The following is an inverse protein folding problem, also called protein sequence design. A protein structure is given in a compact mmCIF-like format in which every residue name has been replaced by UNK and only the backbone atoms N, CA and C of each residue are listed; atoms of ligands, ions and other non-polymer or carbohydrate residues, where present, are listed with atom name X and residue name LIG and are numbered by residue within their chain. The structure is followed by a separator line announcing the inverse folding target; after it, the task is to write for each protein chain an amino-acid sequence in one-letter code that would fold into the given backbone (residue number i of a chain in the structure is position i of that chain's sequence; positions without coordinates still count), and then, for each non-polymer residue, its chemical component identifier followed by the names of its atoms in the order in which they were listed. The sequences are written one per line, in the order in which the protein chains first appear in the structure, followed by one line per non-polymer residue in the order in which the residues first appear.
data_IF_712400607587
#
_entry.id   IF_712400607587
#
_cell.length_a   1.000
_cell.length_b   1.000
_cell.length_c   1.000
_cell.angle_alpha   90.00
_cell.angle_beta   90.00
_cell.angle_gamma   90.00
#
_symmetry.space_group_name_H-M   'P 1'
#
loop_
_entity.id
_entity.type
_entity.pdbx_description
1 polymer ?
#
# COMPACT_ATOMS: atom_id res chain seq x y z
N UNK A 1 12.02 1.01 -29.63
CA UNK A 1 11.42 0.40 -28.07
C UNK A 1 10.48 -0.32 -28.25
N UNK A 2 10.13 -1.28 -27.49
CA UNK A 2 9.66 -2.50 -27.14
C UNK A 2 8.16 -1.94 -26.35
N UNK A 3 7.33 -2.09 -26.96
CA UNK A 3 6.17 -1.92 -25.96
C UNK A 3 5.22 -2.97 -25.09
N UNK A 4 5.59 -2.58 -24.10
CA UNK A 4 4.90 -3.40 -23.18
C UNK A 4 3.43 -3.19 -22.76
N UNK A 5 2.52 -4.15 -22.70
CA UNK A 5 1.35 -4.25 -22.69
C UNK A 5 1.04 -4.81 -20.54
N UNK A 6 0.43 -4.25 -19.93
CA UNK A 6 0.30 -4.43 -18.70
C UNK A 6 -1.64 -3.87 -19.10
N UNK A 7 -1.95 -4.72 -18.40
CA UNK A 7 -3.53 -4.84 -18.32
C UNK A 7 -4.42 -4.88 -16.69
N UNK A 8 -4.99 -3.97 -16.60
CA UNK A 8 -5.52 -3.85 -14.73
C UNK A 8 -6.83 -4.13 -15.19
N UNK A 9 -7.26 -5.22 -14.78
CA UNK A 9 -8.74 -5.76 -14.48
C UNK A 9 -9.66 -5.33 -13.35
N UNK A 10 -10.76 -4.94 -13.62
CA UNK A 10 -11.36 -4.33 -12.49
C UNK A 10 -12.27 -5.28 -11.79
N UNK A 11 -11.90 -5.22 -10.22
CA UNK A 11 -12.91 -6.27 -9.73
C UNK A 11 -13.75 -5.22 -8.62
N UNK A 12 -14.76 -6.43 -8.03
CA UNK A 12 -16.31 -5.98 -7.42
C UNK A 12 -15.51 -5.98 -6.30
N UNK A 13 -15.94 -4.96 -5.28
CA UNK A 13 -16.13 -5.49 -3.95
C UNK A 13 -17.34 -4.87 -3.20
N UNK A 14 -17.88 -5.54 -2.36
CA UNK A 14 -19.37 -5.73 -2.30
C UNK A 14 -19.53 -6.13 -0.68
N UNK A 15 -20.07 -5.63 0.41
CA UNK A 15 -20.10 -5.52 2.03
C UNK A 15 -21.40 -5.26 1.91
N UNK A 16 -22.19 -6.26 2.64
CA UNK A 16 -23.78 -5.97 3.10
C UNK A 16 -24.10 -6.45 4.76
N UNK A 17 -24.79 -5.76 5.25
CA UNK A 17 -24.86 -5.97 6.52
C UNK A 17 -26.37 -6.02 7.00
N UNK A 18 -27.40 -7.12 7.42
CA UNK A 18 -28.78 -7.20 7.24
C UNK A 18 -28.62 -7.31 9.17
N UNK A 19 -29.46 -6.15 9.01
CA UNK A 19 -30.46 -6.58 10.37
C UNK A 19 -31.57 -6.69 10.60
N UNK A 20 -31.95 -6.93 11.52
CA UNK A 20 -33.63 -7.49 12.15
C UNK A 20 -33.94 -5.96 12.69
N UNK A 21 -35.18 -5.83 11.91
CA UNK A 21 -35.57 -4.36 12.35
C UNK A 21 -36.29 -4.09 13.41
N UNK A 22 -36.77 -5.06 14.18
CA UNK A 22 -37.32 -5.00 15.76
C UNK A 22 -35.75 -4.44 16.32
N UNK A 23 -34.68 -4.97 16.09
CA UNK A 23 -33.77 -5.01 16.46
C UNK A 23 -32.90 -3.51 16.36
N UNK A 24 -33.02 -2.98 15.11
CA UNK A 24 -33.13 -1.15 15.24
C UNK A 24 -33.69 -0.73 16.18
N UNK A 25 -35.14 -0.85 16.10
CA UNK A 25 -36.62 -0.09 16.79
C UNK A 25 -36.03 -0.07 18.05
N UNK A 26 -35.20 -1.12 18.82
CA UNK A 26 -35.37 -1.21 20.15
C UNK A 26 -34.00 -1.07 20.41
N UNK A 27 -33.10 -0.31 19.41
CA UNK A 27 -31.83 -0.01 20.09
C UNK A 27 -31.49 1.58 20.46
N UNK A 28 -31.69 1.17 21.85
CA UNK A 28 -31.90 2.17 22.75
C UNK A 28 -30.41 3.28 22.72
N UNK A 29 -29.29 2.33 22.70
CA UNK A 29 -28.09 3.08 22.31
C UNK A 29 -27.36 3.39 21.27
N UNK A 30 -28.21 3.08 20.26
CA UNK A 30 -27.39 3.15 18.83
C UNK A 30 -26.20 2.38 18.31
N UNK A 31 -26.23 1.12 18.96
CA UNK A 31 -25.30 0.25 18.39
C UNK A 31 -25.14 0.11 16.66
N UNK A 32 -26.15 -0.36 16.34
CA UNK A 32 -26.39 -0.09 15.28
C UNK A 32 -26.01 0.74 13.78
N UNK A 33 -26.68 2.01 14.29
CA UNK A 33 -25.73 3.31 14.05
C UNK A 33 -24.38 3.12 13.73
N UNK A 34 -23.30 2.90 14.75
CA UNK A 34 -22.21 3.24 15.01
C UNK A 34 -21.54 1.93 13.83
N UNK A 35 -21.83 0.77 13.74
CA UNK A 35 -21.62 -0.40 12.84
C UNK A 35 -21.69 0.28 11.23
N UNK A 36 -22.68 0.57 11.19
CA UNK A 36 -23.59 1.23 9.73
C UNK A 36 -22.02 2.76 9.46
N UNK A 37 -21.84 3.22 10.60
CA UNK A 37 -20.69 4.68 10.72
C UNK A 37 -19.24 3.94 10.08
N UNK A 38 -18.88 2.69 11.18
CA UNK A 38 -18.04 1.90 11.28
C UNK A 38 -17.87 1.11 9.74
N UNK A 39 -18.70 0.50 8.96
CA UNK A 39 -18.81 0.45 7.40
C UNK A 39 -18.49 1.39 6.30
N UNK A 40 -18.80 2.36 6.71
CA UNK A 40 -18.65 4.05 5.97
C UNK A 40 -17.18 4.25 6.05
N UNK A 41 -16.67 4.17 7.10
CA UNK A 41 -15.28 4.18 7.56
C UNK A 41 -13.91 3.15 6.65
N UNK A 42 -14.66 1.98 7.19
CA UNK A 42 -13.69 0.95 5.91
C UNK A 42 -14.34 0.89 4.37
N UNK A 43 -15.15 1.52 4.27
CA UNK A 43 -15.17 1.68 2.60
C UNK A 43 -14.17 2.71 2.24
N UNK A 44 -13.73 3.88 3.15
CA UNK A 44 -12.73 4.54 2.57
C UNK A 44 -11.10 4.34 2.60
N UNK A 45 -10.90 3.09 3.46
CA UNK A 45 -9.61 2.28 3.62
C UNK A 45 -9.32 1.39 2.70
N UNK A 46 -10.47 0.70 1.71
CA UNK A 46 -10.38 -0.09 0.99
C UNK A 46 -9.65 -0.05 -0.72
N UNK A 47 -9.44 1.21 -1.03
CA UNK A 47 -8.44 1.55 -1.74
C UNK A 47 -6.51 0.95 -1.21
N UNK A 48 -6.45 1.71 0.36
CA UNK A 48 -5.12 1.36 0.85
C UNK A 48 -5.29 0.24 1.33
N UNK A 49 -5.98 -0.77 1.49
CA UNK A 49 -6.22 -1.62 1.65
C UNK A 49 -5.37 -3.07 0.01
N UNK A 50 -6.15 -2.45 -0.43
CA UNK A 50 -5.58 -3.18 -1.98
C UNK A 50 -4.32 -2.56 -2.57
N UNK A 51 -3.62 -1.28 -2.15
CA UNK A 51 -2.68 -0.75 -2.14
C UNK A 51 -1.57 -2.00 -1.90
N UNK A 52 -1.51 -2.25 -0.28
CA UNK A 52 -0.84 -2.86 0.88
C UNK A 52 -0.86 -4.18 0.05
N UNK A 53 -1.66 -4.72 -0.08
CA UNK A 53 -2.42 -6.32 -0.81
C UNK A 53 -1.56 -6.99 -1.75
N UNK A 54 -1.38 -5.49 -3.03
CA UNK A 54 -0.82 -5.97 -3.82
C UNK A 54 0.64 -5.55 -3.88
N UNK A 55 1.31 -4.65 -2.85
CA UNK A 55 2.58 -4.14 -2.30
C UNK A 55 3.47 -5.73 -1.58
N UNK A 56 2.38 -6.49 -0.62
CA UNK A 56 2.73 -7.71 -0.12
C UNK A 56 3.02 -8.65 -1.05
N UNK A 57 1.95 -8.94 -2.05
CA UNK A 57 1.85 -9.84 -3.33
C UNK A 57 3.03 -9.90 -4.24
N UNK A 58 3.71 -8.66 -4.13
CA UNK A 58 4.93 -8.43 -5.08
C UNK A 58 6.25 -9.34 -5.32
N UNK A 59 6.13 -10.22 -4.08
CA UNK A 59 7.28 -10.98 -4.46
C UNK A 59 6.75 -12.31 -5.21
N UNK A 60 5.46 -12.60 -5.60
CA UNK A 60 4.81 -13.73 -6.33
C UNK A 60 3.97 -13.64 -6.92
N UNK A 61 3.44 -12.66 -7.56
CA UNK A 61 2.92 -11.73 -8.70
C UNK A 61 4.08 -10.92 -9.81
N UNK A 62 3.02 -11.59 -10.72
CA UNK A 62 4.19 -11.87 -12.16
C UNK A 62 3.99 -10.14 -12.77
N UNK A 63 5.28 -9.09 -12.77
CA UNK A 63 5.29 -7.92 -13.64
C UNK A 63 5.33 -8.14 -15.06
N UNK A 64 5.23 -7.20 -15.83
CA UNK A 64 5.34 -6.92 -17.37
C UNK A 64 5.99 -7.88 -17.91
N UNK A 65 7.48 -8.25 -17.48
CA UNK A 65 8.44 -9.30 -17.86
C UNK A 65 8.04 -10.67 -17.64
N UNK A 66 7.25 -11.12 -16.96
CA UNK A 66 7.06 -12.46 -16.65
C UNK A 66 7.52 -12.54 -14.98
N UNK A 67 8.62 -11.80 -14.27
CA UNK A 67 9.31 -11.92 -13.50
C UNK A 67 8.40 -11.64 -12.30
N UNK A 68 8.55 -11.94 -10.84
CA UNK A 68 7.75 -11.35 -9.95
C UNK A 68 7.93 -10.17 -10.10
N UNK A 69 7.12 -9.21 -9.44
CA UNK A 69 7.48 -7.37 -9.24
C UNK A 69 8.68 -7.01 -8.33
N UNK A 70 8.79 -7.78 -7.31
CA UNK A 70 9.93 -8.21 -6.54
C UNK A 70 11.32 -8.77 -7.11
N UNK A 71 12.34 -8.37 -7.93
CA UNK A 71 13.15 -9.15 -8.16
C UNK A 71 14.35 -8.96 -8.52
N UNK A 72 15.42 -9.47 -8.39
CA UNK A 72 16.76 -9.62 -8.99
C UNK A 72 17.09 -9.32 -10.47
N UNK A 73 16.37 -9.59 -11.25
CA UNK A 73 16.70 -10.38 -12.86
C UNK A 73 15.58 -9.69 -13.62
N UNK A 74 15.37 -8.71 -13.42
CA UNK A 74 13.70 -7.89 -13.94
C UNK A 74 15.35 -7.30 -15.66
N UNK A 75 14.36 -8.09 -16.67
CA UNK A 75 14.90 -7.88 -17.98
C UNK A 75 14.44 -6.45 -18.75
N UNK A 76 15.25 -5.28 -19.10
CA UNK A 76 15.03 -4.73 -19.83
C UNK A 76 16.21 -3.96 -21.21
N UNK A 77 15.52 -4.80 -22.12
CA UNK A 77 16.31 -4.89 -23.21
C UNK A 77 17.72 -5.36 -23.13
N UNK A 78 18.67 -4.85 -22.83
CA UNK A 78 20.17 -5.73 -22.75
C UNK A 78 20.30 -5.48 -21.25
N UNK A 79 19.86 -4.25 -20.24
CA UNK A 79 20.22 -4.45 -19.16
C UNK A 79 19.05 -5.11 -17.96
N UNK A 80 19.83 -5.65 -16.66
CA UNK A 80 19.39 -6.24 -15.79
C UNK A 80 18.93 -5.30 -14.72
N UNK A 81 18.06 -4.89 -14.21
CA UNK A 81 17.32 -4.63 -12.86
C UNK A 81 16.98 -5.42 -11.64
N UNK A 82 17.84 -4.95 -10.58
CA UNK A 82 17.90 -5.60 -9.23
C UNK A 82 16.78 -4.43 -8.67
N UNK A 83 15.81 -5.20 -8.51
CA UNK A 83 14.47 -3.66 -6.91
C UNK A 83 14.41 -4.86 -5.72
N UNK A 84 15.63 -5.92 -5.65
CA UNK A 84 14.97 -7.03 -4.60
C UNK A 84 16.01 -7.20 -3.58
N UNK A 85 16.34 -6.58 -3.12
CA UNK A 85 17.93 -6.38 -1.66
C UNK A 85 17.19 -7.36 -0.73
N UNK A 86 17.42 -8.89 -1.18
CA UNK A 86 16.99 -9.78 -0.01
C UNK A 86 17.53 -9.73 1.30
N UNK A 87 17.22 -10.42 2.29
CA UNK A 87 17.74 -10.11 3.43
C UNK A 87 18.30 -9.13 4.06
N UNK A 88 17.95 -7.83 3.60
CA UNK A 88 18.98 -6.90 3.99
C UNK A 88 18.03 -5.98 5.28
N UNK A 89 18.51 -5.89 5.88
CA UNK A 89 18.25 -5.60 7.50
C UNK A 89 18.13 -3.44 7.02
N UNK A 90 17.34 -2.69 7.58
CA UNK A 90 17.20 -1.10 7.75
C UNK A 90 18.76 -0.94 8.36
N UNK A 91 19.81 -0.29 7.59
CA UNK A 91 20.19 0.58 8.20
C UNK A 91 21.22 1.63 7.64
N UNK A 92 21.89 2.30 8.06
CA UNK A 92 22.31 3.89 7.36
C UNK A 92 23.35 3.45 5.87
N UNK A 93 24.24 2.31 6.38
CA UNK A 93 24.60 2.16 5.28
C UNK A 93 23.98 1.04 4.38
N UNK A 94 22.84 0.39 4.45
CA UNK A 94 22.11 -0.36 3.85
C UNK A 94 21.01 0.44 2.74
N UNK A 95 20.71 1.60 3.41
CA UNK A 95 19.72 2.62 2.88
C UNK A 95 20.42 3.25 2.09
N UNK A 96 21.63 3.34 2.28
CA UNK A 96 22.57 4.63 1.52
C UNK A 96 22.81 3.29 0.11
N UNK A 97 23.22 2.54 0.10
CA UNK A 97 23.21 1.93 -0.86
C UNK A 97 22.49 1.21 -1.70
N UNK A 98 21.17 1.22 -1.55
CA UNK A 98 19.47 0.88 -1.87
C UNK A 98 19.42 1.59 -3.00
N UNK A 99 19.83 3.23 -1.96
CA UNK A 99 19.13 4.08 -3.17
C UNK A 99 20.22 4.54 -4.18
N UNK A 100 21.80 4.76 -3.57
CA UNK A 100 22.41 4.86 -4.84
C UNK A 100 22.50 3.81 -5.69
N UNK A 101 22.04 2.39 -5.75
CA UNK A 101 21.57 1.65 -6.68
C UNK A 101 20.12 1.61 -7.06
N UNK A 102 19.07 2.40 -6.84
CA UNK A 102 18.36 3.11 -7.88
C UNK A 102 18.29 4.33 -8.73
N UNK A 103 19.31 5.00 -8.14
CA UNK A 103 19.58 6.15 -8.83
C UNK A 103 20.52 5.98 -9.77
N UNK A 104 20.99 4.54 -9.74
CA UNK A 104 22.24 4.21 -11.02
C UNK A 104 21.19 3.10 -12.06
N UNK A 105 19.86 2.99 -12.33
CA UNK A 105 19.11 2.22 -12.96
C UNK A 105 19.24 3.14 -14.16
N UNK A 106 19.27 2.04 -15.14
CA UNK A 106 19.11 2.80 -16.92
C UNK A 106 17.94 1.75 -17.19
N UNK A 107 17.82 2.70 -18.75
CA UNK A 107 16.85 2.10 -19.61
C UNK A 107 17.29 1.12 -20.45
N UNK A 108 16.31 0.61 -21.28
CA UNK A 108 16.58 -0.13 -22.54
C UNK A 108 17.96 -0.10 -23.39
N UNK A 109 18.07 1.74 -23.52
CA UNK A 109 18.97 2.21 -24.50
C UNK A 109 20.27 2.86 -23.96
N UNK A 110 20.51 2.34 -22.56
CA UNK A 110 21.59 1.95 -21.26
C UNK A 110 21.41 4.04 -20.96
N UNK A 111 20.26 4.76 -21.37
CA UNK A 111 20.53 6.42 -20.62
C UNK A 111 19.59 5.97 -19.37
N UNK A 112 20.32 6.98 -18.62
CA UNK A 112 20.31 7.19 -16.63
C UNK A 112 18.48 7.11 -16.70
N UNK A 113 17.53 6.47 -16.39
CA UNK A 113 16.05 6.81 -15.66
C UNK A 113 15.91 7.62 -14.86
N UNK A 114 17.17 8.15 -14.17
CA UNK A 114 17.05 9.44 -13.07
C UNK A 114 16.08 9.58 -12.12
N UNK A 115 16.06 8.11 -11.25
CA UNK A 115 15.58 7.68 -10.10
C UNK A 115 15.94 8.57 -9.12
N UNK A 116 14.71 8.61 -8.49
CA UNK A 116 15.51 9.56 -7.20
C UNK A 116 14.51 9.72 -5.61
N UNK A 117 14.76 8.11 -5.02
CA UNK A 117 13.82 7.65 -4.07
C UNK A 117 13.72 8.97 -3.04
N UNK A 118 12.40 9.07 -2.84
CA UNK A 118 11.90 9.96 -1.93
C UNK A 118 11.33 9.39 -0.74
N UNK A 119 10.68 8.43 -0.71
CA UNK A 119 10.10 7.93 0.10
C UNK A 119 10.60 6.93 0.64
N UNK A 120 10.74 6.37 2.08
CA UNK A 120 10.98 5.06 2.94
C UNK A 120 9.63 4.98 3.72
N UNK A 121 9.12 3.50 3.08
CA UNK A 121 8.12 2.88 3.66
C UNK A 121 8.36 1.82 4.33
N UNK A 122 7.87 1.31 6.00
CA UNK A 122 8.59 0.70 6.94
C UNK A 122 6.96 0.20 7.78
N UNK A 123 6.96 -0.45 8.21
CA UNK A 123 6.28 -1.44 9.47
C UNK A 123 6.46 -0.29 10.70
N UNK A 124 5.16 -0.31 11.56
CA UNK A 124 5.54 0.11 12.59
C UNK A 124 6.88 -0.11 13.81
N UNK A 125 7.53 -1.42 13.69
CA UNK A 125 9.06 -1.59 14.70
C UNK A 125 10.18 -1.28 13.99
N UNK A 126 9.77 -0.74 12.57
CA UNK A 126 11.03 -0.02 12.04
C UNK A 126 10.91 1.24 12.06
N UNK A 127 10.01 2.17 12.70
CA UNK A 127 9.18 3.38 12.51
C UNK A 127 10.90 4.23 13.42
N UNK A 128 11.41 3.81 14.50
CA UNK A 128 11.99 4.50 15.38
C UNK A 128 13.22 4.45 14.34
N UNK A 129 14.05 3.64 13.83
CA UNK A 129 15.33 2.81 13.52
C UNK A 129 15.15 4.04 12.14
N UNK A 130 14.07 3.73 11.36
CA UNK A 130 14.47 4.54 10.01
C UNK A 130 14.24 6.11 10.09
N UNK A 131 13.45 6.94 11.12
CA UNK A 131 13.21 8.22 11.51
C UNK A 131 14.90 8.70 11.90
N UNK A 132 15.97 7.68 12.97
CA UNK A 132 16.90 7.73 13.57
C UNK A 132 17.49 8.25 11.90
N UNK A 133 17.41 7.38 11.17
CA UNK A 133 18.64 7.08 10.03
C UNK A 133 18.11 8.65 9.11
N UNK A 134 16.93 9.02 8.53
CA UNK A 134 16.63 10.21 7.67
C UNK A 134 16.48 11.47 8.27
N UNK A 135 15.81 11.54 9.88
CA UNK A 135 15.71 13.10 10.59
C UNK A 135 16.52 13.21 11.44
N UNK A 136 17.33 12.33 12.13
CA UNK A 136 18.71 13.14 12.81
C UNK A 136 19.34 13.41 12.62
N UNK A 137 19.89 14.44 13.51
CA UNK A 137 20.88 15.83 13.31
C UNK A 137 22.90 14.90 13.16
N UNK A 138 22.46 13.94 14.05
CA UNK A 138 24.07 13.03 13.97
C UNK A 138 23.44 11.25 14.13
N UNK A 139 24.34 10.71 13.55
CA UNK A 139 24.70 9.46 13.88
C UNK A 139 25.98 8.91 14.51
N UNK A 140 25.85 7.75 15.04
CA UNK A 140 27.36 7.35 15.64
C UNK A 140 27.67 6.50 14.41
N UNK A 141 29.15 6.65 13.94
CA UNK A 141 29.91 6.39 13.25
C UNK A 141 31.52 5.81 13.66
N UNK A 142 31.62 4.44 13.63
CA UNK A 142 32.86 4.08 14.36
C UNK A 142 32.75 4.42 16.01
N UNK A 143 31.69 4.81 17.05
CA UNK A 143 31.85 5.22 17.92
C UNK A 143 31.90 6.65 18.26
N UNK A 144 31.94 7.25 17.38
CA UNK A 144 32.02 8.70 17.27
C UNK A 144 30.32 9.33 16.84
N UNK A 145 29.90 10.53 17.20
CA UNK A 145 28.91 11.12 16.68
C UNK A 145 29.28 11.56 15.68
N UNK A 146 28.54 11.77 14.58
CA UNK A 146 29.27 12.59 13.27
C UNK A 146 27.77 13.41 12.95
N UNK A 147 28.00 14.37 11.60
CA UNK A 147 27.01 14.77 11.33
C UNK A 147 26.27 13.75 10.17
N UNK A 148 24.66 13.97 10.20
CA UNK A 148 23.84 12.74 9.50
C UNK A 148 23.96 13.31 8.33
N UNK A 149 24.47 13.20 7.23
CA UNK A 149 24.58 13.35 5.47
C UNK A 149 22.92 12.87 5.11
N UNK A 150 22.20 11.68 5.56
CA UNK A 150 21.39 11.22 5.04
C UNK A 150 20.04 11.94 5.44
N UNK A 151 20.36 13.22 6.32
CA UNK A 151 19.37 13.85 6.64
C UNK A 151 18.26 14.38 6.01
N UNK A 152 16.80 14.17 5.82
CA UNK A 152 16.14 14.65 5.01
C UNK A 152 15.87 14.24 3.44
N UNK A 153 16.93 12.84 3.08
CA UNK A 153 17.01 12.66 1.90
C UNK A 153 16.04 11.42 1.66
N UNK A 154 14.59 11.29 2.95
CA UNK A 154 13.31 10.70 2.04
C UNK A 154 12.60 11.02 3.45
N UNK A 155 11.00 10.86 2.68
CA UNK A 155 10.04 11.21 3.53
C UNK A 155 9.63 9.59 3.99
N UNK A 156 9.99 9.87 5.97
CA UNK A 156 9.12 8.19 6.34
C UNK A 156 7.44 8.11 6.59
N UNK A 157 7.31 7.07 5.31
CA UNK A 157 6.06 6.83 5.46
C UNK A 157 5.56 5.21 6.63
N UNK A 158 5.03 5.35 7.38
CA UNK A 158 4.59 4.52 8.31
C UNK A 158 3.40 3.53 8.37
N UNK A 159 3.61 1.51 7.61
CA UNK A 159 2.26 1.30 7.65
C UNK A 159 1.96 0.24 8.02
N UNK A 160 0.85 0.27 8.97
CA UNK A 160 0.68 -0.70 9.91
C UNK A 160 0.45 -2.05 9.30
N UNK A 161 -0.28 -1.82 8.26
CA UNK A 161 -0.53 -3.34 6.96
C UNK A 161 0.82 -3.91 6.55
N UNK A 162 2.06 -3.33 6.89
CA UNK A 162 3.02 -4.00 6.63
C UNK A 162 3.71 -4.90 7.72
N UNK A 163 2.90 -4.93 8.93
CA UNK A 163 3.14 -5.83 9.95
C UNK A 163 3.08 -6.86 10.03
N UNK A 164 3.77 -8.16 10.97
CA UNK A 164 3.22 -9.44 10.88
C UNK A 164 1.59 -9.84 11.17
N UNK A 165 1.35 -8.64 12.05
CA UNK A 165 0.14 -8.91 11.91
C UNK A 165 -0.84 -8.88 11.00
N UNK A 166 -0.97 -7.69 9.86
CA UNK A 166 -1.48 -8.07 8.85
C UNK A 166 -0.89 -8.56 7.40
N UNK A 167 -0.52 -9.75 8.08
CA UNK A 167 0.15 -10.71 6.67
C UNK A 167 1.85 -9.90 5.76
N UNK A 168 2.07 -8.83 6.56
CA UNK A 168 3.74 -8.36 6.13
C UNK A 168 4.51 -9.08 6.95
N UNK A 169 5.99 -8.17 7.61
CA UNK A 169 7.28 -8.72 7.75
C UNK A 169 7.28 -7.28 8.77
N UNK A 170 8.09 -7.30 10.20
CA UNK A 170 7.90 -6.22 10.78
C UNK A 170 9.83 -5.73 10.48
N UNK A 171 10.22 -6.61 9.68
CA UNK A 171 12.00 -6.85 8.95
C UNK A 171 11.80 -5.76 7.95
N UNK A 172 10.96 -5.77 6.97
CA UNK A 172 10.75 -5.67 5.15
C UNK A 172 10.26 -4.11 5.29
N UNK A 173 11.47 -3.61 4.41
CA UNK A 173 11.24 -1.90 4.80
C UNK A 173 11.32 -1.82 2.63
N UNK A 174 10.91 -0.91 2.21
CA UNK A 174 10.81 -0.15 1.00
C UNK A 174 11.06 1.22 0.50
N UNK A 175 11.68 1.02 -0.66
CA UNK A 175 12.65 2.50 -0.68
C UNK A 175 12.14 2.85 -1.73
N UNK A 176 11.01 4.34 -2.51
CA UNK A 176 10.24 4.66 -3.41
C UNK A 176 10.58 5.76 -3.80
N UNK A 177 10.25 6.19 -5.13
CA UNK A 177 10.45 7.26 -6.07
C UNK A 177 9.02 7.70 -6.35
N UNK A 178 8.04 8.78 -5.73
CA UNK A 178 7.21 9.26 -6.02
C UNK A 178 7.11 10.16 -6.67
N UNK A 179 8.16 11.04 -6.80
CA UNK A 179 8.06 12.08 -7.62
C UNK A 179 7.62 12.30 -9.58
N UNK A 180 7.43 11.09 -10.16
CA UNK A 180 6.98 10.70 -11.41
C UNK A 180 5.84 10.60 -11.45
N UNK A 181 5.13 10.68 -12.92
CA UNK A 181 4.15 11.00 -12.90
C UNK A 181 3.44 9.29 -13.30
N UNK A 182 4.59 7.91 -13.69
CA UNK A 182 4.16 7.05 -13.53
C UNK A 182 4.45 6.84 -12.09
N UNK A 183 3.82 6.12 -10.83
CA UNK A 183 4.34 6.07 -9.57
C UNK A 183 4.18 4.94 -9.54
N UNK A 184 5.11 4.19 -8.40
CA UNK A 184 4.89 2.84 -8.19
C UNK A 184 3.82 1.96 -8.10
N UNK A 185 2.58 2.54 -7.53
CA UNK A 185 1.92 1.78 -7.39
C UNK A 185 0.57 2.97 -7.85
N UNK A 186 -0.35 1.92 -8.75
CA UNK A 186 -1.51 2.50 -9.37
C UNK A 186 -2.69 2.09 -8.78
N UNK A 187 -3.65 3.19 -8.29
CA UNK A 187 -4.90 2.51 -8.41
C UNK A 187 -5.79 3.10 -8.70
N UNK A 188 -6.44 2.12 -9.86
CA UNK A 188 -7.92 2.40 -10.47
C UNK A 188 -9.33 2.27 -9.78
N UNK A 189 -9.69 3.78 -9.81
CA UNK A 189 -10.62 3.70 -9.48
C UNK A 189 -12.28 3.45 -10.70
N UNK A 190 -12.93 2.75 -10.67
CA UNK A 190 -14.05 2.95 -11.64
C UNK A 190 -15.28 3.24 -11.04
N UNK A 191 -15.36 3.27 -9.89
CA UNK A 191 -16.51 3.09 -9.07
C UNK A 191 -16.40 3.46 -7.61
N UNK A 192 -16.72 4.67 -7.23
CA UNK A 192 -16.34 5.13 -5.79
C UNK A 192 -17.42 4.06 -5.16
N UNK A 193 -16.81 3.87 -3.55
CA UNK A 193 -17.79 3.04 -2.71
C UNK A 193 -19.18 4.11 -2.46
N UNK A 194 -20.16 3.35 -2.65
CA UNK A 194 -21.22 3.92 -2.42
C UNK A 194 -21.97 3.14 -1.45
N UNK A 195 -22.70 3.74 -0.19
CA UNK A 195 -23.65 3.37 0.62
C UNK A 195 -25.17 3.18 -0.04
N UNK A 196 -26.21 2.32 0.38
CA UNK A 196 -27.07 1.54 -0.47
C UNK A 196 -27.97 0.88 0.82
N UNK A 197 -28.89 1.31 1.36
CA UNK A 197 -29.81 1.03 2.16
C UNK A 197 -31.21 1.01 1.62
N UNK A 198 -31.72 -0.40 1.58
CA UNK A 198 -33.22 -1.16 2.10
C UNK A 198 -33.38 -0.80 3.05
N UNK A 199 -34.95 0.32 3.43
CA UNK A 199 -34.89 0.52 4.79
C UNK A 199 -36.16 0.96 4.67
N UNK A 200 -36.88 1.41 3.46
CA UNK A 200 -38.38 1.61 3.39
C UNK A 200 -39.54 0.80 3.86
N UNK A 201 -40.40 0.92 4.25
CA UNK A 201 -41.63 0.14 4.58
C UNK A 201 -42.07 -0.83 3.16
N UNK A 202 -41.76 0.16 1.69
CA UNK A 202 -41.73 -0.86 0.81
C UNK A 202 -41.25 -1.62 -0.02
N UNK A 203 -39.96 -1.79 0.48
CA UNK A 203 -39.27 -2.85 0.28
C UNK A 203 -39.17 -4.28 0.11
N UNK A 204 -39.65 -4.94 -0.97
CA UNK A 204 -39.50 -6.00 -1.25
C UNK A 204 -38.89 -7.26 0.58
N UNK A 205 -37.31 -6.58 0.52
CA UNK A 205 -36.81 -7.12 1.37
C UNK A 205 -37.55 -6.86 3.01
N UNK A 206 -37.86 -5.57 2.68
CA UNK A 206 -38.10 -5.17 4.56
C UNK A 206 -39.95 -6.17 4.79
N UNK A 207 -40.87 -6.16 3.56
CA UNK A 207 -41.87 -6.55 3.91
C UNK A 207 -41.97 -8.12 4.14
N UNK A 208 -41.02 -9.06 3.08
CA UNK A 208 -41.06 -10.55 3.10
C UNK A 208 -40.33 -10.96 4.30
N UNK A 209 -38.96 -10.81 4.90
CA UNK A 209 -37.87 -10.89 5.84
C UNK A 209 -37.99 -9.80 7.31
N UNK A 210 -38.84 -8.52 7.12
CA UNK A 210 -38.72 -7.67 8.22
C UNK A 210 -37.30 -7.10 9.05
N UNK A 211 -36.37 -7.20 7.68
CA UNK A 211 -35.17 -6.78 7.77
C UNK A 211 -34.56 -5.76 7.08
N UNK A 212 -33.73 -4.81 7.87
CA UNK A 212 -32.97 -3.61 7.02
C UNK A 212 -31.90 -4.21 6.48
N UNK A 213 -31.23 -3.93 5.13
CA UNK A 213 -30.16 -3.95 4.66
C UNK A 213 -29.43 -2.79 4.27
N UNK A 214 -28.38 -2.90 4.68
CA UNK A 214 -27.42 -1.94 4.31
C UNK A 214 -25.95 -2.29 3.31
N UNK A 215 -25.72 -1.76 2.33
CA UNK A 215 -25.00 -2.01 1.32
C UNK A 215 -24.04 -1.31 1.07
N UNK A 216 -22.63 -1.50 0.94
CA UNK A 216 -21.50 -1.12 0.52
C UNK A 216 -20.85 -1.61 -1.30
N UNK A 217 -20.79 -0.93 -2.05
CA UNK A 217 -20.18 -1.44 -3.45
C UNK A 217 -19.06 -0.59 -3.78
N UNK A 218 -18.25 -1.17 -4.49
CA UNK A 218 -16.94 -0.45 -5.02
C UNK A 218 -16.50 -1.09 -6.46
N UNK A 219 -15.85 -0.68 -7.19
CA UNK A 219 -14.97 -1.00 -7.91
C UNK A 219 -13.69 -0.67 -8.11
N UNK A 220 -12.52 -1.39 -8.32
CA UNK A 220 -11.31 -0.72 -8.52
C UNK A 220 -10.47 -2.01 -8.91
#
# INVERSE_FOLDING_TARGET
AKSYRYNLDNEKYELTLEVDRDDIEDDNIGVYSMVIDDMGQQSRLWPDDLVFAALLAGGTETAYDGTAFFSNSHTLGSETIDNLFASTALTADNFAAARAAMMEYSGEDGESLRVRPDVILVPPALEVKARKIVQASTIVESGAAVDNVLRGLCEVVVAPQLSTSAGGLDTTWYLLDTSRPIRPFIFQQRMAPELVSLTSPNDEHVILRDKYLYGVKARG
#
